data_IF_637171939112
#
_entry.id   IF_637171939112
#
_cell.length_a   1.000
_cell.length_b   1.000
_cell.length_c   1.000
_cell.angle_alpha   90.00
_cell.angle_beta   90.00
_cell.angle_gamma   90.00
#
_symmetry.space_group_name_H-M   'P 1'
#
loop_
_entity.id
_entity.type
_entity.pdbx_description
1 polymer ?
#
# COMPACT_ATOMS: atom_id res chain seq x y z
N UNK A 1 3.17 -9.04 -16.14
CA UNK A 1 3.94 -8.20 -16.11
C UNK A 1 4.78 -7.78 -17.37
N UNK A 2 5.22 -7.13 -17.47
CA UNK A 2 5.97 -6.72 -19.09
C UNK A 2 7.65 -6.75 -18.75
N UNK A 3 8.35 -7.03 -19.58
CA UNK A 3 9.79 -6.64 -19.65
C UNK A 3 10.25 -6.50 -21.05
N UNK A 4 11.49 -5.78 -21.19
CA UNK A 4 11.87 -5.52 -22.47
C UNK A 4 13.20 -4.50 -22.44
N UNK A 5 13.98 -5.20 -23.16
CA UNK A 5 15.39 -4.30 -23.70
C UNK A 5 15.50 -3.78 -24.27
N UNK A 6 16.22 -2.42 -24.18
CA UNK A 6 16.68 -0.86 -24.96
C UNK A 6 15.25 -0.77 -25.35
N UNK A 7 14.82 -0.73 -26.90
CA UNK A 7 13.38 0.13 -27.50
C UNK A 7 12.49 -1.14 -26.86
N UNK A 8 12.47 -2.65 -26.63
CA UNK A 8 11.14 -2.89 -25.59
C UNK A 8 11.40 -2.28 -23.99
N UNK A 9 12.66 -1.94 -23.52
CA UNK A 9 12.65 -1.01 -22.38
C UNK A 9 12.12 -0.04 -22.23
N UNK A 10 12.13 0.97 -23.43
CA UNK A 10 10.68 2.29 -23.61
C UNK A 10 9.87 1.79 -23.91
N UNK A 11 9.73 0.91 -24.34
CA UNK A 11 7.90 0.10 -24.63
C UNK A 11 7.37 0.01 -23.34
N UNK A 12 8.32 -1.09 -22.56
CA UNK A 12 7.57 -1.00 -21.01
C UNK A 12 7.86 0.03 -20.27
N UNK A 13 8.46 0.79 -19.89
CA UNK A 13 7.89 2.27 -19.76
C UNK A 13 7.19 2.93 -20.10
N UNK A 14 6.83 3.11 -21.30
CA UNK A 14 5.84 3.72 -22.08
C UNK A 14 4.71 3.02 -21.58
N UNK A 15 4.26 1.82 -21.43
CA UNK A 15 3.34 1.36 -20.83
C UNK A 15 2.72 1.42 -19.46
N UNK A 16 3.58 2.21 -19.22
CA UNK A 16 3.24 2.80 -17.43
C UNK A 16 3.64 4.62 -18.00
N UNK A 17 3.40 5.32 -18.66
CA UNK A 17 3.62 6.63 -18.74
C UNK A 17 2.75 6.81 -19.99
N UNK A 18 3.64 6.85 -21.35
CA UNK A 18 2.73 7.44 -22.81
C UNK A 18 1.75 6.67 -23.07
N UNK A 19 1.80 5.50 -22.77
CA UNK A 19 0.43 4.79 -23.24
C UNK A 19 -0.10 3.35 -22.19
N UNK A 20 -0.29 4.30 -21.10
CA UNK A 20 -0.89 3.53 -19.68
C UNK A 20 -1.62 2.10 -20.09
N UNK A 21 -1.29 1.49 -19.69
CA UNK A 21 -2.21 0.06 -19.54
C UNK A 21 -2.21 -0.81 -18.10
N UNK A 22 -3.53 -0.18 -17.51
CA UNK A 22 -3.95 -0.47 -15.86
C UNK A 22 -4.27 -2.07 -15.70
N UNK A 23 -3.52 -2.80 -16.84
CA UNK A 23 -3.57 -4.68 -16.41
C UNK A 23 -1.89 -4.65 -15.95
N UNK A 24 -1.19 -3.62 -16.12
CA UNK A 24 0.38 -3.92 -15.99
C UNK A 24 0.42 -3.99 -14.16
N UNK A 25 0.79 -4.71 -13.68
CA UNK A 25 1.20 -4.69 -11.88
C UNK A 25 2.59 -4.86 -11.61
N UNK A 26 3.49 -5.08 -12.80
CA UNK A 26 4.69 -5.42 -12.48
C UNK A 26 5.47 -5.29 -14.13
N UNK A 27 6.80 -4.58 -14.10
CA UNK A 27 7.30 -4.15 -14.94
C UNK A 27 8.93 -4.06 -14.83
N UNK A 28 9.88 -4.75 -15.75
CA UNK A 28 11.29 -4.48 -15.68
C UNK A 28 11.82 -3.85 -17.20
N UNK A 29 11.95 -2.23 -17.17
CA UNK A 29 12.53 -1.88 -18.30
C UNK A 29 13.93 -1.80 -18.26
N UNK A 30 14.47 -2.39 -19.00
CA UNK A 30 15.89 -2.89 -18.69
C UNK A 30 16.68 -1.52 -20.27
N UNK A 31 17.67 -0.94 -19.83
CA UNK A 31 18.36 -0.20 -20.71
C UNK A 31 17.19 0.87 -21.38
N UNK A 32 16.58 1.09 -20.72
CA UNK A 32 15.52 2.17 -21.07
C UNK A 32 16.17 3.71 -21.25
N UNK A 33 15.49 4.42 -22.07
CA UNK A 33 15.25 5.24 -22.12
C UNK A 33 13.87 5.96 -21.04
N UNK A 34 13.85 6.92 -20.65
CA UNK A 34 13.00 8.00 -19.83
C UNK A 34 11.79 7.71 -21.00
N UNK A 35 10.17 7.56 -20.96
CA UNK A 35 9.46 7.76 -21.65
C UNK A 35 8.29 8.78 -21.14
N UNK A 36 8.47 9.72 -20.52
CA UNK A 36 7.35 10.94 -19.64
C UNK A 36 6.90 10.70 -18.33
N UNK A 37 6.12 10.92 -17.74
CA UNK A 37 5.96 11.10 -16.29
C UNK A 37 4.93 9.62 -16.04
N UNK A 38 5.05 9.58 -14.77
CA UNK A 38 4.36 8.20 -14.74
C UNK A 38 2.49 8.64 -14.67
N UNK A 39 1.63 7.50 -15.34
CA UNK A 39 0.30 7.34 -15.10
C UNK A 39 -0.16 7.38 -13.95
N UNK A 40 -1.35 8.22 -13.40
CA UNK A 40 -1.69 7.89 -12.12
C UNK A 40 -3.15 6.64 -12.06
N UNK A 41 -2.93 6.09 -13.60
CA UNK A 41 -3.68 5.32 -14.12
C UNK A 41 -3.17 3.74 -13.67
N UNK A 42 -1.51 3.59 -13.72
CA UNK A 42 -0.90 2.29 -13.52
C UNK A 42 -0.26 2.40 -12.09
N UNK A 43 -0.61 1.33 -11.57
CA UNK A 43 0.23 1.30 -10.01
C UNK A 43 1.24 0.02 -9.96
N UNK A 44 2.03 0.00 -11.41
CA UNK A 44 2.78 -1.01 -11.57
C UNK A 44 4.19 -0.90 -10.50
N UNK A 45 4.57 -2.78 -9.95
CA UNK A 45 6.15 -2.18 -9.43
C UNK A 45 6.96 -1.94 -10.45
N UNK A 46 8.07 -1.50 -10.12
CA UNK A 46 8.90 -1.14 -11.31
C UNK A 46 10.44 -1.67 -11.08
N UNK A 47 11.31 -2.77 -11.62
CA UNK A 47 13.10 -2.95 -11.62
C UNK A 47 13.36 -1.86 -12.74
N UNK A 48 14.06 -0.77 -12.79
CA UNK A 48 15.35 -0.94 -13.76
C UNK A 48 16.40 -1.72 -13.64
N UNK A 49 16.83 -2.27 -14.87
CA UNK A 49 18.08 -2.92 -14.77
C UNK A 49 19.53 -2.32 -15.72
N UNK A 50 20.35 -1.47 -15.43
CA UNK A 50 21.15 -0.49 -16.69
C UNK A 50 22.14 -0.81 -16.64
N UNK A 51 23.29 -1.04 -17.35
CA UNK A 51 25.10 -0.55 -17.39
C UNK A 51 25.04 0.76 -17.05
N UNK A 52 25.70 1.30 -16.67
CA UNK A 52 26.15 2.66 -16.27
C UNK A 52 27.04 3.51 -17.37
N UNK A 53 27.88 2.36 -18.47
CA UNK A 53 28.73 2.76 -19.28
C UNK A 53 27.61 2.35 -20.65
N UNK A 54 26.56 2.48 -21.17
CA UNK A 54 25.79 2.39 -21.85
C UNK A 54 26.26 3.70 -22.56
N UNK A 55 25.92 2.80 -24.29
CA UNK A 55 26.16 4.06 -24.69
C UNK A 55 25.19 4.47 -25.86
N UNK A 56 24.05 3.55 -26.18
CA UNK A 56 23.14 3.53 -26.80
C UNK A 56 21.82 3.66 -25.80
N UNK A 57 21.86 3.56 -24.92
CA UNK A 57 20.95 4.31 -24.46
C UNK A 57 21.31 4.67 -23.28
N UNK A 58 20.68 6.15 -22.85
CA UNK A 58 21.80 6.86 -21.73
C UNK A 58 21.26 6.58 -20.26
N UNK A 59 22.26 6.24 -20.02
CA UNK A 59 21.96 5.79 -18.22
C UNK A 59 21.38 6.74 -17.39
N UNK A 60 21.61 8.15 -17.55
CA UNK A 60 20.62 9.32 -16.59
C UNK A 60 19.57 9.30 -17.58
N UNK A 61 19.47 9.13 -18.26
CA UNK A 61 17.79 8.77 -18.73
C UNK A 61 16.48 8.09 -17.72
N UNK A 62 17.20 6.23 -18.06
CA UNK A 62 16.86 5.44 -17.11
C UNK A 62 17.17 5.94 -15.97
N UNK A 63 18.00 6.90 -15.30
CA UNK A 63 18.13 7.43 -13.51
C UNK A 63 16.54 8.28 -13.50
N UNK A 64 16.67 9.18 -14.70
CA UNK A 64 15.22 9.84 -14.53
C UNK A 64 13.90 8.96 -14.43
N UNK A 65 13.85 8.56 -15.51
CA UNK A 65 12.55 7.28 -15.66
C UNK A 65 12.20 6.84 -14.01
N UNK A 66 13.37 6.55 -13.40
CA UNK A 66 14.03 5.57 -12.18
C UNK A 66 12.96 6.67 -10.80
N UNK A 67 13.66 8.09 -10.98
CA UNK A 67 13.36 9.06 -9.69
C UNK A 67 12.17 9.79 -10.54
N UNK A 68 11.10 9.69 -10.99
CA UNK A 68 9.85 10.00 -11.54
C UNK A 68 8.88 8.88 -10.73
N UNK A 69 9.13 7.37 -11.20
CA UNK A 69 8.43 6.40 -10.82
C UNK A 69 7.90 6.25 -9.53
N UNK A 70 6.92 6.17 -9.25
CA UNK A 70 6.27 5.91 -7.53
C UNK A 70 7.15 4.25 -7.20
N UNK A 71 6.53 3.96 -5.29
CA UNK A 71 6.99 3.14 -5.31
C UNK A 71 5.93 1.78 -5.11
N UNK A 72 6.15 0.45 -5.12
CA UNK A 72 7.08 0.03 -4.97
C UNK A 72 8.40 -0.03 -6.54
N UNK A 73 9.63 0.70 -6.12
CA UNK A 73 10.65 0.17 -7.29
C UNK A 73 11.89 -0.20 -7.01
N UNK A 74 12.61 -0.40 -7.48
CA UNK A 74 14.33 -0.70 -7.68
C UNK A 74 15.12 -0.39 -8.92
N UNK A 75 16.46 -0.12 -8.79
CA UNK A 75 16.84 0.46 -9.85
C UNK A 75 18.14 -0.94 -9.39
N UNK A 76 18.41 -1.85 -10.82
CA UNK A 76 19.83 -2.81 -10.81
C UNK A 76 20.80 -2.23 -11.75
N UNK A 77 22.09 -1.33 -11.38
CA UNK A 77 23.16 -0.96 -11.77
C UNK A 77 24.28 -1.70 -12.33
N UNK A 78 24.43 -2.82 -12.84
CA UNK A 78 25.53 -2.87 -13.44
C UNK A 78 27.11 -1.78 -13.75
N UNK A 79 27.96 -1.92 -12.49
CA UNK A 79 28.81 -0.61 -12.49
C UNK A 79 29.90 -1.48 -13.87
N UNK A 80 30.22 -0.39 -14.61
CA UNK A 80 31.06 -0.21 -15.55
C UNK A 80 30.60 -1.14 -16.77
N UNK A 81 28.81 -1.62 -16.08
CA UNK A 81 28.41 -2.06 -17.54
C UNK A 81 28.02 -1.53 -18.98
N UNK A 82 28.09 -1.81 -20.05
CA UNK A 82 27.65 -1.73 -21.48
C UNK A 82 26.05 -1.86 -21.27
N UNK A 83 25.38 -1.71 -22.61
CA UNK A 83 24.01 -1.89 -22.77
C UNK A 83 23.56 -3.44 -23.10
N UNK A 84 24.61 -4.61 -22.64
CA UNK A 84 24.19 -5.48 -22.99
C UNK A 84 25.14 -6.18 -21.73
N UNK A 85 26.10 -6.03 -21.26
CA UNK A 85 26.85 -7.07 -20.10
C UNK A 85 26.24 -7.76 -19.02
N UNK A 86 25.17 -7.20 -18.71
CA UNK A 86 24.74 -7.76 -17.67
C UNK A 86 23.44 -9.14 -18.19
N UNK A 87 23.16 -9.89 -19.63
CA UNK A 87 23.15 -10.59 -19.52
C UNK A 87 23.52 -11.79 -19.16
N UNK A 88 24.88 -11.73 -19.23
CA UNK A 88 25.73 -12.99 -19.06
C UNK A 88 25.69 -12.83 -17.44
N UNK A 89 25.38 -12.32 -16.82
CA UNK A 89 26.21 -12.27 -15.52
C UNK A 89 24.13 -12.50 -14.46
N UNK A 90 24.64 -13.73 -13.38
CA UNK A 90 23.88 -14.49 -13.07
C UNK A 90 22.97 -13.86 -11.61
N UNK A 91 23.24 -12.32 -11.35
CA UNK A 91 22.25 -11.88 -10.45
C UNK A 91 21.33 -11.06 -11.19
N UNK A 92 21.44 -10.91 -13.03
CA UNK A 92 19.95 -10.31 -13.35
C UNK A 92 18.70 -10.99 -13.33
N UNK A 93 19.33 -12.13 -13.66
CA UNK A 93 18.22 -13.47 -14.02
C UNK A 93 18.00 -13.69 -12.49
N UNK A 94 18.30 -13.93 -11.38
CA UNK A 94 17.86 -14.07 -10.07
C UNK A 94 17.44 -12.45 -10.03
N UNK A 95 17.62 -11.79 -9.90
CA UNK A 95 16.74 -10.71 -9.24
C UNK A 95 15.66 -10.31 -9.91
N UNK A 96 15.67 -10.48 -11.49
CA UNK A 96 14.10 -10.51 -12.24
C UNK A 96 13.10 -11.24 -12.06
N UNK A 97 13.99 -12.40 -11.64
CA UNK A 97 12.57 -13.54 -11.19
C UNK A 97 12.38 -13.37 -10.00
N UNK A 98 13.12 -13.27 -8.72
CA UNK A 98 12.47 -13.20 -7.65
C UNK A 98 11.34 -11.73 -7.78
N UNK A 99 12.11 -10.25 -8.50
CA UNK A 99 11.13 -9.62 -8.43
C UNK A 99 9.92 -9.95 -9.00
N UNK A 100 9.76 -10.77 -10.45
CA UNK A 100 8.28 -11.05 -11.10
C UNK A 100 7.50 -11.93 -9.82
N UNK A 101 8.38 -13.09 -9.18
CA UNK A 101 7.79 -13.78 -8.21
C UNK A 101 6.95 -13.25 -7.07
N UNK A 102 7.61 -11.54 -6.61
CA UNK A 102 6.74 -11.40 -5.53
C UNK A 102 5.96 -10.21 -6.47
N UNK A 103 6.25 -9.61 -7.30
CA UNK A 103 5.29 -8.59 -7.60
C UNK A 103 4.05 -9.21 -8.31
N UNK A 104 3.92 -10.28 -9.18
CA UNK A 104 3.16 -10.91 -9.60
C UNK A 104 2.28 -11.86 -8.78
N UNK A 105 2.93 -12.62 -7.88
CA UNK A 105 2.43 -13.55 -7.04
C UNK A 105 2.26 -13.44 -5.47
N UNK A 106 2.81 -12.54 -4.97
CA UNK A 106 3.07 -11.79 -3.62
C UNK A 106 3.83 -12.19 -2.85
N UNK A 107 4.89 -13.16 -3.40
CA UNK A 107 5.92 -13.98 -2.82
C UNK A 107 6.50 -12.93 -1.82
N UNK A 108 6.70 -12.65 -0.92
CA UNK A 108 7.33 -12.10 0.27
C UNK A 108 8.86 -12.53 0.50
N UNK A 109 9.28 -13.88 0.27
CA UNK A 109 10.33 -14.61 0.80
C UNK A 109 11.22 -13.99 -0.33
N UNK A 110 10.83 -13.92 -1.38
CA UNK A 110 11.37 -13.50 -3.22
C UNK A 110 11.85 -11.88 -2.92
N UNK A 111 10.77 -11.05 -2.57
CA UNK A 111 11.04 -9.96 -1.80
C UNK A 111 12.56 -9.72 -1.12
N UNK A 112 12.33 -10.82 -0.42
CA UNK A 112 13.44 -10.43 1.34
C UNK A 112 14.77 -10.68 0.66
N UNK A 113 15.14 -11.70 -0.39
CA UNK A 113 16.06 -12.27 -1.21
C UNK A 113 16.63 -11.19 -2.40
N UNK A 114 15.98 -10.16 -2.86
CA UNK A 114 16.43 -9.12 -3.52
C UNK A 114 17.18 -8.49 -3.42
N UNK A 115 17.84 -7.89 -2.64
CA UNK A 115 19.26 -7.26 -1.92
C UNK A 115 20.12 -8.24 -2.20
N UNK A 116 20.09 -9.61 -1.63
CA UNK A 116 21.11 -10.46 -1.38
C UNK A 116 21.34 -11.09 -3.31
N UNK A 117 20.54 -11.06 -4.40
CA UNK A 117 20.53 -11.45 -5.25
C UNK A 117 21.23 -10.78 -6.05
N UNK A 118 20.65 -8.98 -5.80
CA UNK A 118 21.39 -7.83 -6.47
C UNK A 118 22.71 -7.86 -6.48
N UNK A 119 23.55 -7.94 -5.02
CA UNK A 119 24.52 -7.46 -4.71
C UNK A 119 25.76 -8.26 -5.34
N UNK A 120 26.76 -7.67 -5.69
CA UNK A 120 28.35 -8.14 -5.98
C UNK A 120 29.15 -6.55 -6.32
N UNK A 121 30.51 -6.97 -6.48
CA UNK A 121 31.51 -5.86 -6.32
C UNK A 121 31.23 -4.75 -7.26
N UNK A 122 30.78 -5.30 -8.55
CA UNK A 122 30.22 -4.31 -9.69
C UNK A 122 28.43 -4.37 -9.83
N UNK A 123 27.69 -4.32 -8.71
CA UNK A 123 26.39 -4.24 -9.07
C UNK A 123 26.20 -2.85 -8.00
N UNK A 124 25.06 -1.63 -8.06
CA UNK A 124 24.51 -0.80 -7.47
C UNK A 124 22.95 -1.17 -7.18
N UNK A 125 22.50 -1.45 -6.14
CA UNK A 125 21.22 -1.82 -5.44
C UNK A 125 20.81 -1.03 -5.18
N UNK A 126 19.82 -0.53 -5.73
CA UNK A 126 18.82 0.73 -4.76
C UNK A 126 17.64 0.30 -5.00
N UNK A 127 16.96 0.43 -3.97
CA UNK A 127 15.41 0.14 -3.61
C UNK A 127 14.67 0.83 -2.76
N UNK A 128 13.67 0.53 -3.44
CA UNK A 128 12.04 1.45 -2.46
C UNK A 128 10.92 0.44 -2.65
N UNK A 129 10.61 -0.88 -1.43
CA UNK A 129 10.59 -2.20 -1.60
C UNK A 129 9.09 -2.13 -1.07
N UNK A 130 8.82 -1.42 -0.06
CA UNK A 130 8.12 -0.88 1.06
C UNK A 130 6.54 -0.12 -0.05
N UNK A 131 5.67 0.09 0.74
CA UNK A 131 4.98 1.13 0.12
C UNK A 131 5.65 2.61 0.18
N UNK A 132 4.89 3.68 -0.47
CA UNK A 132 5.42 5.04 -0.91
C UNK A 132 6.32 5.61 0.47
N UNK A 133 7.22 6.74 0.38
CA UNK A 133 7.82 7.26 1.44
C UNK A 133 6.50 8.14 1.48
N UNK A 134 6.19 7.58 3.12
CA UNK A 134 4.71 8.22 3.60
C UNK A 134 3.80 6.45 4.11
N UNK A 135 4.59 5.32 3.94
CA UNK A 135 4.02 4.06 4.37
C UNK A 135 2.61 4.03 3.88
N UNK A 136 1.75 2.63 4.24
CA UNK A 136 0.52 2.62 3.55
C UNK A 136 -0.29 4.01 3.82
N UNK A 137 -0.90 4.36 3.08
CA UNK A 137 -1.52 6.03 3.45
C UNK A 137 -2.21 5.68 4.68
N UNK A 138 -1.99 6.93 5.38
CA UNK A 138 -3.18 6.69 6.85
C UNK A 138 -4.28 7.71 6.53
N UNK A 139 -5.06 7.20 7.30
CA UNK A 139 -6.60 8.33 7.17
C UNK A 139 -7.21 8.28 8.49
N UNK A 140 -7.42 9.70 8.42
CA UNK A 140 -8.64 9.81 9.49
C UNK A 140 -10.08 9.80 8.76
N UNK A 141 -10.65 8.96 10.17
CA UNK A 141 -12.22 8.45 9.68
C UNK A 141 -12.82 9.09 10.76
N UNK A 142 -13.68 10.27 9.60
CA UNK A 142 -14.25 11.16 10.74
C UNK A 142 -15.80 10.94 10.49
N UNK A 143 -16.94 10.58 11.69
CA UNK A 143 -17.87 10.50 11.29
C UNK A 143 -18.92 11.25 10.98
N UNK A 144 -19.65 11.09 9.80
CA UNK A 144 -20.54 12.40 9.58
C UNK A 144 -21.45 12.99 9.67
N UNK A 145 -21.97 12.33 10.88
CA UNK A 145 -23.14 13.26 11.67
C UNK A 145 -22.23 14.12 12.68
N UNK A 146 -21.15 13.40 13.39
CA UNK A 146 -20.81 14.38 14.88
C UNK A 146 -19.48 15.33 14.17
N UNK A 147 -19.10 14.82 12.79
CA UNK A 147 -17.61 15.99 12.41
C UNK A 147 -16.32 15.49 13.06
N UNK A 148 -16.63 13.95 14.26
CA UNK A 148 -14.97 13.89 14.79
C UNK A 148 -14.57 12.72 14.26
N UNK A 149 -13.19 12.59 14.47
CA UNK A 149 -12.89 11.30 14.40
C UNK A 149 -12.52 10.04 15.34
N UNK A 150 -12.20 8.79 14.65
CA UNK A 150 -12.30 7.60 15.33
C UNK A 150 -10.99 7.78 15.41
N UNK A 151 -10.60 7.09 17.12
CA UNK A 151 -9.32 7.74 18.20
C UNK A 151 -9.45 6.71 19.10
N UNK A 152 -8.36 6.03 19.00
CA UNK A 152 -7.82 4.77 20.17
C UNK A 152 -7.52 5.48 21.46
N UNK A 153 -8.62 5.31 22.63
CA UNK A 153 -8.86 5.45 23.46
C UNK A 153 -7.45 6.12 24.70
N UNK A 154 -7.17 6.97 24.88
CA UNK A 154 -5.97 7.87 25.63
C UNK A 154 -4.37 7.35 25.25
N UNK A 155 -4.55 7.53 23.38
CA UNK A 155 -3.24 7.10 22.24
C UNK A 155 -2.66 5.36 23.27
N UNK A 156 -3.57 4.59 24.02
CA UNK A 156 -2.92 3.34 24.26
C UNK A 156 -2.35 2.55 23.24
N UNK A 157 -1.50 2.23 23.44
CA UNK A 157 -0.71 0.62 22.33
C UNK A 157 -1.18 -0.37 23.00
N UNK A 158 -1.73 -0.81 24.05
CA UNK A 158 -2.26 -1.82 24.56
C UNK A 158 -3.36 -2.44 23.83
N UNK A 159 -3.31 -3.91 23.54
CA UNK A 159 -3.91 -4.62 23.01
C UNK A 159 -5.71 -4.85 24.18
N UNK A 160 -6.80 -4.63 23.21
CA UNK A 160 -8.46 -4.09 24.09
C UNK A 160 -8.26 -2.79 24.30
N UNK A 161 -7.89 -2.17 23.50
CA UNK A 161 -8.29 -0.37 23.96
C UNK A 161 -9.24 -0.24 23.18
N UNK A 162 -10.56 0.55 23.68
CA UNK A 162 -11.25 0.88 22.83
C UNK A 162 -10.76 1.88 21.48
N UNK A 163 -11.93 1.79 20.78
CA UNK A 163 -12.38 2.83 19.99
C UNK A 163 -13.33 3.54 19.98
N UNK A 164 -13.15 4.60 20.07
CA UNK A 164 -13.50 6.16 20.48
C UNK A 164 -13.65 6.97 19.29
N UNK A 165 -14.79 7.90 19.69
CA UNK A 165 -14.70 9.23 18.78
C UNK A 165 -14.10 10.38 19.45
N UNK A 166 -13.36 11.06 18.82
CA UNK A 166 -12.95 12.27 19.38
C UNK A 166 -13.16 13.42 18.63
N UNK A 167 -12.42 14.52 19.08
CA UNK A 167 -12.27 16.17 18.14
C UNK A 167 -11.07 15.36 17.75
N UNK A 168 -11.00 15.56 16.45
CA UNK A 168 -9.90 15.69 15.15
C UNK A 168 -8.69 16.27 15.82
N UNK A 169 -7.60 16.28 15.58
CA UNK A 169 -6.43 16.08 15.87
C UNK A 169 -5.22 15.95 15.09
N UNK A 170 -4.09 16.02 14.70
CA UNK A 170 -3.12 15.64 13.97
C UNK A 170 -2.26 14.47 14.86
N UNK A 171 -3.23 13.57 15.62
CA UNK A 171 -2.37 12.87 16.73
C UNK A 171 -2.31 11.22 16.21
N UNK A 172 -1.46 10.66 16.49
CA UNK A 172 -0.95 9.32 15.57
C UNK A 172 -2.19 8.54 16.20
N UNK A 173 -2.72 8.37 17.16
CA UNK A 173 -3.45 7.46 17.80
C UNK A 173 -5.29 7.69 17.13
N UNK A 174 -5.29 8.73 15.72
CA UNK A 174 -6.25 9.09 14.76
C UNK A 174 -5.91 8.66 13.16
N UNK A 175 -5.26 7.80 13.62
CA UNK A 175 -4.86 7.51 12.19
C UNK A 175 -4.48 6.57 11.75
N UNK A 176 -5.29 5.71 10.61
CA UNK A 176 -5.35 4.44 10.25
C UNK A 176 -4.94 3.80 8.82
N UNK A 177 -4.52 2.73 9.10
CA UNK A 177 -3.78 1.98 7.79
C UNK A 177 -4.73 1.30 6.97
N UNK A 178 -5.01 1.07 6.03
CA UNK A 178 -5.97 -0.01 5.33
C UNK A 178 -5.54 -1.08 5.01
N UNK A 179 -5.11 -2.14 5.46
CA UNK A 179 -3.75 -3.23 4.79
C UNK A 179 -4.94 -4.26 4.41
N UNK A 180 -4.86 -4.43 3.00
CA UNK A 180 -5.88 -5.70 2.24
C UNK A 180 -5.67 -6.77 2.86
N UNK A 181 -6.76 -7.70 2.51
CA UNK A 181 -7.15 -8.91 3.46
C UNK A 181 -7.70 -9.78 2.42
N UNK A 182 -7.67 -9.54 0.83
CA UNK A 182 -8.54 -10.21 -0.36
C UNK A 182 -9.97 -10.18 -0.47
N UNK A 183 -11.14 -10.84 -1.28
CA UNK A 183 -11.62 -11.27 -1.35
C UNK A 183 -12.42 -9.54 -1.01
N UNK A 184 -12.02 -8.60 -1.29
CA UNK A 184 -12.18 -6.95 -1.56
C UNK A 184 -12.56 -6.89 0.15
N UNK A 185 -11.63 -7.41 0.61
CA UNK A 185 -11.79 -6.83 2.32
C UNK A 185 -10.88 -6.12 2.82
N UNK A 186 -10.71 -5.58 3.60
CA UNK A 186 -9.37 -5.35 4.55
C UNK A 186 -9.53 -5.36 6.23
N UNK A 187 -8.11 -5.10 6.71
CA UNK A 187 -8.12 -4.70 8.12
C UNK A 187 -7.62 -3.15 8.21
N UNK A 188 -8.24 -2.77 9.43
CA UNK A 188 -7.60 -1.59 9.67
C UNK A 188 -7.03 -1.41 10.42
N UNK A 189 -5.51 -1.11 10.61
CA UNK A 189 -4.45 -1.09 11.75
C UNK A 189 -4.61 0.50 12.24
N UNK A 190 -4.49 0.93 13.53
CA UNK A 190 -3.71 1.87 14.27
C UNK A 190 -2.38 2.44 13.91
N UNK A 191 -2.05 3.61 13.44
CA UNK A 191 -0.99 3.68 12.61
C UNK A 191 0.22 3.94 13.96
N UNK A 192 -0.26 4.17 15.03
CA UNK A 192 0.47 4.11 16.12
C UNK A 192 1.12 2.93 16.98
N UNK A 193 0.02 2.20 17.23
CA UNK A 193 0.23 0.75 17.93
C UNK A 193 0.59 -0.17 17.17
N UNK A 194 0.24 -0.06 15.84
CA UNK A 194 0.70 -1.47 14.57
C UNK A 194 -1.24 -2.56 15.02
N UNK A 195 -1.31 -2.10 16.12
CA UNK A 195 -2.72 -2.95 16.05
C UNK A 195 -3.77 -2.73 15.13
N UNK A 196 -4.92 -3.71 15.12
CA UNK A 196 -6.14 -3.79 14.26
C UNK A 196 -7.38 -3.70 14.84
N UNK A 197 -8.27 -2.67 13.85
CA UNK A 197 -9.76 -2.80 14.73
C UNK A 197 -10.44 -4.03 15.19
N UNK A 198 -10.64 -4.61 15.52
CA UNK A 198 -11.91 -5.75 16.22
C UNK A 198 -12.83 -5.47 17.29
N UNK A 199 -14.35 -5.59 16.60
CA UNK A 199 -14.99 -6.32 17.33
C UNK A 199 -14.98 -6.94 18.75
N UNK A 200 -15.65 -6.74 19.72
CA UNK A 200 -15.30 -8.06 21.20
C UNK A 200 -16.33 -9.20 20.90
N UNK A 201 -17.15 -9.07 20.11
CA UNK A 201 -17.81 -10.36 19.88
C UNK A 201 -18.70 -10.02 18.52
N UNK A 202 -19.54 -10.93 18.33
CA UNK A 202 -20.35 -10.29 16.75
C UNK A 202 -22.19 -10.31 16.99
N UNK A 203 -22.01 -9.74 18.26
CA UNK A 203 -23.24 -9.03 18.75
C UNK A 203 -23.71 -7.59 18.08
N UNK A 204 -24.83 -6.92 18.02
CA UNK A 204 -25.44 -5.55 18.32
C UNK A 204 -24.58 -5.23 19.43
N UNK A 205 -24.09 -3.97 19.49
CA UNK A 205 -23.49 -3.23 20.69
C UNK A 205 -22.02 -3.96 21.39
N UNK A 206 -21.38 -4.75 20.62
CA UNK A 206 -20.19 -5.25 20.93
C UNK A 206 -18.85 -3.84 20.69
N UNK A 207 -18.10 -3.24 21.10
CA UNK A 207 -17.25 -2.66 21.10
C UNK A 207 -16.38 -2.57 20.11
N UNK A 208 -15.74 -1.59 19.37
CA UNK A 208 -14.48 -1.91 18.67
C UNK A 208 -13.36 -1.87 19.83
N UNK A 209 -12.43 -2.55 19.69
CA UNK A 209 -10.92 -2.37 20.10
C UNK A 209 -10.01 -2.64 19.00
N UNK A 210 -8.51 -2.22 19.89
CA UNK A 210 -7.66 -2.21 19.05
C UNK A 210 -7.28 -3.83 19.74
N UNK A 211 -6.46 -4.75 19.07
CA UNK A 211 -6.03 -6.56 19.36
C UNK A 211 -4.59 -6.35 18.34
N UNK A 212 -4.14 -7.55 18.45
CA UNK A 212 -3.03 -7.94 17.69
C UNK A 212 -3.75 -8.93 16.44
N UNK A 213 -2.59 -8.81 15.54
CA UNK A 213 -3.38 -9.01 13.70
C UNK A 213 -2.80 -10.72 14.18
N UNK A 214 -4.42 -11.20 14.06
CA UNK A 214 -4.55 -12.57 14.19
C UNK A 214 -4.92 -12.94 12.15
N UNK A 215 -5.50 -11.82 11.71
CA UNK A 215 -6.03 -12.51 10.10
C UNK A 215 -7.66 -12.86 10.26
N UNK A 216 -7.95 -13.02 11.24
CA UNK A 216 -9.21 -13.78 11.50
C UNK A 216 -10.35 -12.60 11.00
N UNK A 217 -11.77 -13.15 10.72
CA UNK A 217 -12.71 -12.63 9.76
C UNK A 217 -13.29 -11.21 10.41
N UNK A 218 -13.23 -11.36 12.07
CA UNK A 218 -13.79 -10.84 13.20
C UNK A 218 -12.69 -9.13 12.61
N UNK A 219 -11.05 -9.61 12.25
CA UNK A 219 -10.94 -8.64 12.18
C UNK A 219 -10.86 -7.90 11.01
N UNK A 220 -11.91 -8.68 9.59
CA UNK A 220 -11.71 -8.10 8.21
C UNK A 220 -13.01 -7.09 8.22
N UNK A 221 -13.23 -5.98 7.56
CA UNK A 221 -14.07 -5.47 7.00
C UNK A 221 -14.67 -5.25 5.52
N UNK A 222 -15.52 -5.92 5.12
CA UNK A 222 -15.76 -4.34 3.93
C UNK A 222 -15.98 -3.34 4.05
N UNK A 223 -15.57 -2.42 3.02
CA UNK A 223 -15.80 -1.32 2.66
C UNK A 223 -16.95 -1.36 1.74
N UNK A 224 -17.74 -0.59 1.98
CA UNK A 224 -18.98 0.07 1.38
C UNK A 224 -18.69 1.84 0.86
N UNK A 225 -18.92 1.92 0.05
CA UNK A 225 -18.44 2.99 -0.98
C UNK A 225 -19.58 3.88 -1.37
N UNK A 226 -19.64 5.15 -0.73
CA UNK A 226 -20.58 5.76 -0.57
C UNK A 226 -20.53 6.67 -1.42
N UNK A 227 -19.07 7.09 -2.11
CA UNK A 227 -18.76 8.35 -3.11
C UNK A 227 -17.77 9.70 -2.25
N UNK A 228 -17.01 10.34 -3.07
CA UNK A 228 -16.53 11.30 -2.02
C UNK A 228 -15.34 11.42 -0.77
N UNK A 229 -15.06 9.84 -0.91
CA UNK A 229 -14.01 9.44 0.18
C UNK A 229 -14.97 8.98 1.36
N UNK A 230 -16.55 8.63 1.46
CA UNK A 230 -16.79 8.84 2.46
C UNK A 230 -17.43 6.76 2.24
N UNK A 231 -16.92 6.35 3.18
CA UNK A 231 -17.14 4.96 3.72
C UNK A 231 -17.93 4.51 4.87
N UNK A 232 -18.46 3.23 4.66
CA UNK A 232 -19.19 2.24 5.59
C UNK A 232 -18.26 1.12 6.15
N UNK A 233 -18.14 0.53 7.27
CA UNK A 233 -17.14 -0.58 7.53
C UNK A 233 -17.75 -1.93 8.21
N UNK A 234 -18.27 -3.02 7.64
CA UNK A 234 -18.93 -3.93 7.69
C UNK A 234 -18.24 -4.56 7.81
N UNK A 235 -18.30 -5.77 9.21
CA UNK A 235 -17.43 -6.70 9.59
C UNK A 235 -17.70 -8.48 9.03
N UNK A 236 -16.71 -8.71 8.71
CA UNK A 236 -16.64 -9.76 7.83
C UNK A 236 -17.42 -11.11 8.65
N UNK A 237 -17.54 -10.70 9.93
CA UNK A 237 -17.41 -11.89 9.98
C UNK A 237 -19.15 -12.01 11.39
N UNK A 238 -19.41 -10.63 11.59
CA UNK A 238 -20.89 -10.55 12.19
C UNK A 238 -21.52 -10.15 10.93
N UNK A 239 -20.98 -9.45 10.00
CA UNK A 239 -22.18 -8.32 8.89
C UNK A 239 -22.36 -7.17 9.32
N UNK A 240 -21.90 -6.81 10.82
CA UNK A 240 -22.71 -5.65 11.54
C UNK A 240 -21.72 -4.42 10.72
N UNK A 241 -21.98 -3.32 11.25
CA UNK A 241 -21.43 -2.20 10.65
C UNK A 241 -20.76 -1.56 12.18
N UNK A 242 -19.48 -0.67 11.65
CA UNK A 242 -18.70 -0.15 12.77
C UNK A 242 -19.62 1.18 12.83
N UNK A 243 -19.90 2.09 14.04
CA UNK A 243 -21.03 2.31 14.05
C UNK A 243 -20.85 3.64 15.77
N UNK A 244 -21.12 5.04 15.59
CA UNK A 244 -20.66 6.11 16.41
C UNK A 244 -22.30 5.55 17.62
N UNK A 245 -21.85 4.89 18.51
CA UNK A 245 -23.10 4.58 19.83
C UNK A 245 -23.93 5.82 20.18
N UNK A 246 -25.26 5.44 19.31
CA UNK A 246 -26.03 6.02 20.18
C UNK A 246 -26.62 7.34 19.01
N UNK A 247 -25.78 7.82 18.20
CA UNK A 247 -24.96 8.85 17.36
C UNK A 247 -25.03 9.65 18.29
N UNK A 248 -23.82 9.64 19.35
CA UNK A 248 -23.41 10.64 20.21
C UNK A 248 -22.55 11.62 19.50
N UNK A 249 -22.54 12.71 19.82
CA UNK A 249 -21.66 13.60 19.40
C UNK A 249 -20.37 14.09 20.31
N UNK A 250 -20.49 13.50 21.46
CA UNK A 250 -19.38 14.01 22.79
C UNK A 250 -18.16 13.12 22.04
N UNK A 251 -16.95 13.92 22.62
CA UNK A 251 -15.58 13.31 22.81
C UNK A 251 -15.77 11.98 23.91
N UNK A 252 -15.12 10.80 23.32
CA UNK A 252 -15.22 9.62 24.49
C UNK A 252 -16.08 8.74 23.87
N UNK A 253 -16.90 8.62 23.41
CA UNK A 253 -18.36 8.18 22.95
C UNK A 253 -17.77 7.25 22.16
N UNK A 254 -18.28 5.86 22.63
CA UNK A 254 -17.39 4.56 22.03
C UNK A 254 -18.51 4.67 20.68
N UNK A 255 -16.90 3.71 19.74
CA UNK A 255 -17.27 3.19 18.51
C UNK A 255 -18.00 1.53 18.77
N UNK A 256 -18.73 1.06 18.43
CA UNK A 256 -19.02 -0.46 18.78
C UNK A 256 -19.78 -0.96 16.86
N UNK A 257 -20.40 -1.40 17.16
CA UNK A 257 -21.05 -2.71 15.93
C UNK A 257 -22.26 -2.12 15.97
N UNK A 258 -22.98 -2.16 14.77
CA UNK A 258 -24.61 -2.29 14.79
C UNK A 258 -25.17 -2.66 13.61
N UNK A 259 -25.99 -3.20 13.47
CA UNK A 259 -26.88 -3.59 12.61
C UNK A 259 -27.00 -2.38 11.06
N UNK A 260 -26.41 -2.91 10.03
CA UNK A 260 -25.88 -1.70 9.21
C UNK A 260 -27.49 -1.16 8.46
N UNK A 261 -27.13 -0.07 8.64
CA UNK A 261 -28.39 0.53 8.29
C UNK A 261 -28.21 1.69 7.31
N UNK A 262 -26.92 2.19 6.84
CA UNK A 262 -26.12 3.14 6.03
C UNK A 262 -26.41 4.85 6.71
N UNK A 263 -26.87 4.45 7.77
CA UNK A 263 -26.82 5.83 8.31
C UNK A 263 -25.53 7.11 8.86
N UNK A 264 -25.48 8.36 8.81
CA UNK A 264 -24.28 8.90 8.83
C UNK A 264 -23.74 9.07 9.94
N UNK A 265 -24.06 7.81 10.87
CA UNK A 265 -23.43 7.99 12.09
C UNK A 265 -22.62 6.15 11.95
N UNK A 266 -22.98 5.63 10.78
CA UNK A 266 -22.22 4.85 10.39
C UNK A 266 -21.58 4.88 9.32
N UNK A 267 -21.39 5.96 8.56
CA UNK A 267 -20.42 6.90 7.51
C UNK A 267 -19.34 7.93 8.04
N UNK A 268 -18.67 6.90 7.45
CA UNK A 268 -17.08 8.33 7.69
C UNK A 268 -16.27 8.31 6.83
N UNK A 269 -16.31 9.81 6.75
CA UNK A 269 -14.93 10.61 5.67
C UNK A 269 -13.73 10.19 5.81
N UNK A 270 -13.01 9.47 4.67
CA UNK A 270 -11.60 9.15 5.47
C UNK A 270 -10.83 10.15 4.76
N UNK A 271 -10.22 10.97 5.57
CA UNK A 271 -9.45 11.86 4.87
C UNK A 271 -7.98 11.25 4.92
N UNK A 272 -7.19 11.70 3.93
CA UNK A 272 -5.77 10.80 3.66
C UNK A 272 -4.86 12.73 4.66
N UNK A 273 -3.84 11.56 5.96
CA UNK A 273 -2.80 12.74 6.48
C UNK A 273 -1.47 12.43 6.03
#
# INVERSE_FOLDING_TARGET
>A
GVSGHSLGGMITHGLLTSWPDRRIISANPESCTDMGNPSSSVSAKVLFVHGDRDSTTSYSSARQAYTEMTWPKAFLTFVGGSHTSFWSDRRFPNTVVDWARWTMYGDTAARDRLPADAAGPNTRWEARLGDSPGGPAAYTLVAQHSGKAADIYEASTGAGARLVQWTTNSRSNQQFEFVDAGDGHVRVKARHSGLFLQPTGTVTGADVVQQADTGATGQQWRVVDHGGDVISLVNRESGLAMDVWEYSTADGARISQWTYTGNPNQRFTRRRV
#
